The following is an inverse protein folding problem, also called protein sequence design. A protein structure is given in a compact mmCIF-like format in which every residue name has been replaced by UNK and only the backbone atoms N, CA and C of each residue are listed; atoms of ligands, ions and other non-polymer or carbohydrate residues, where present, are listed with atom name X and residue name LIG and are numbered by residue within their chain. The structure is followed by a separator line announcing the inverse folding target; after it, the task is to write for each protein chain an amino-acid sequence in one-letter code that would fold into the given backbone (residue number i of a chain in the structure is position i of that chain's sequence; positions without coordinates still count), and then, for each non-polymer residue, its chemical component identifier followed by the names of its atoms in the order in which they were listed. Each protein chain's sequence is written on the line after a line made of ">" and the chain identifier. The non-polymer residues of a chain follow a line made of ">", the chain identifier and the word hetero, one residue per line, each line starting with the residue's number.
data_IF_023811583034
#
_entry.id   IF_023811583034
#
_cell.length_a   1.000
_cell.length_b   1.000
_cell.length_c   1.000
_cell.angle_alpha   90.00
_cell.angle_beta   90.00
_cell.angle_gamma   90.00
#
_symmetry.space_group_name_H-M   'P 1'
#
loop_
_entity.id
_entity.type
_entity.pdbx_description
1 polymer ?
#
# COMPACT_ATOMS: atom_id res chain seq x y z
N UNK A 1 25.20 -3.27 45.87
CA UNK A 1 24.23 -4.29 44.62
C UNK A 1 23.63 -3.65 44.43
N UNK A 2 24.04 -2.94 42.77
CA UNK A 2 23.38 -3.61 41.44
C UNK A 2 21.77 -4.40 41.60
N UNK A 3 21.51 -3.85 40.92
CA UNK A 3 21.34 -3.99 39.32
C UNK A 3 20.22 -2.78 39.09
N UNK A 4 20.32 -1.88 37.95
CA UNK A 4 19.63 -1.28 36.89
C UNK A 4 18.98 -1.98 36.46
N UNK A 5 17.62 -2.34 35.62
CA UNK A 5 16.91 -1.95 34.77
C UNK A 5 16.05 -1.17 34.14
N UNK A 6 17.04 -0.62 32.81
CA UNK A 6 16.25 0.25 32.12
C UNK A 6 14.76 -0.40 31.13
N UNK A 7 14.72 1.10 30.79
CA UNK A 7 13.24 1.02 29.94
C UNK A 7 12.71 -0.38 29.49
N UNK A 8 11.63 -0.50 29.05
CA UNK A 8 10.79 -1.33 27.93
C UNK A 8 9.85 -0.09 27.27
N UNK A 9 10.12 0.66 26.13
CA UNK A 9 9.05 1.47 26.09
C UNK A 9 7.76 0.77 25.64
N UNK A 10 6.32 0.62 26.32
CA UNK A 10 5.27 0.69 25.73
C UNK A 10 4.80 1.38 25.14
N UNK A 11 5.43 1.71 23.85
CA UNK A 11 4.78 2.11 22.40
C UNK A 11 3.77 1.04 22.11
N UNK A 12 3.29 0.47 22.33
CA UNK A 12 1.93 -0.63 22.18
C UNK A 12 1.27 0.09 21.07
N UNK A 13 1.48 -0.33 19.77
CA UNK A 13 0.76 -0.36 18.58
C UNK A 13 -0.49 0.51 18.51
N UNK A 14 -0.74 1.66 18.42
CA UNK A 14 -1.23 2.37 17.17
C UNK A 14 -1.30 0.88 16.51
N UNK A 15 -1.83 0.61 16.23
CA UNK A 15 -2.41 -0.39 14.81
C UNK A 15 -3.09 1.14 14.15
N UNK A 16 -2.51 1.84 13.63
CA UNK A 16 -2.85 3.17 12.86
C UNK A 16 -3.52 2.19 11.45
N UNK A 17 -4.39 1.71 11.73
CA UNK A 17 -5.29 2.05 10.43
C UNK A 17 -5.69 3.59 10.41
N UNK A 18 -4.22 4.08 10.16
CA UNK A 18 -4.45 5.58 9.41
C UNK A 18 -5.24 5.62 8.00
N UNK A 19 -6.63 6.01 8.19
CA UNK A 19 -7.50 6.17 7.32
C UNK A 19 -6.61 7.08 6.41
N UNK A 20 -5.79 6.62 5.57
CA UNK A 20 -5.03 7.41 4.63
C UNK A 20 -5.72 8.59 3.94
N UNK A 21 -4.79 9.51 4.73
CA UNK A 21 -5.69 11.14 3.75
C UNK A 21 -5.77 11.33 3.03
N UNK A 22 -7.20 11.99 2.31
CA UNK A 22 -7.14 11.78 0.82
C UNK A 22 -6.16 12.49 -0.35
N UNK A 23 -4.58 12.46 0.03
CA UNK A 23 -3.30 12.95 -0.43
C UNK A 23 -1.99 11.87 0.34
N UNK A 24 -2.53 10.97 0.87
CA UNK A 24 -1.70 9.64 1.86
C UNK A 24 -1.43 8.48 1.09
N UNK A 25 -2.17 8.37 0.58
CA UNK A 25 -2.83 6.78 -0.67
C UNK A 25 -1.61 6.78 -1.52
N UNK A 26 -0.31 6.01 -1.18
CA UNK A 26 0.23 5.86 -2.00
C UNK A 26 0.68 4.65 -2.64
N UNK A 27 0.88 3.83 -3.90
CA UNK A 27 1.20 2.86 -3.83
C UNK A 27 2.31 1.87 -3.11
N UNK A 28 1.64 0.89 -2.26
CA UNK A 28 2.85 0.42 -1.30
C UNK A 28 3.82 -0.18 -2.26
N UNK A 29 5.18 -0.37 -1.77
CA UNK A 29 6.14 -0.80 -2.79
C UNK A 29 6.14 -2.29 -3.01
N UNK A 30 5.07 -3.34 -2.66
CA UNK A 30 4.39 -4.93 -3.42
C UNK A 30 4.08 -4.29 -4.77
N UNK A 31 2.94 -3.35 -4.57
CA UNK A 31 2.18 -2.80 -5.69
C UNK A 31 2.93 -2.58 -7.02
N UNK A 32 4.33 -1.40 -7.04
CA UNK A 32 4.94 -0.89 -7.65
C UNK A 32 5.28 -2.21 -8.31
N UNK A 33 5.94 -2.84 -7.40
CA UNK A 33 6.90 -4.00 -8.30
C UNK A 33 6.46 -5.20 -9.20
N UNK A 34 4.25 -5.22 -8.45
CA UNK A 34 3.88 -6.00 -9.40
C UNK A 34 3.34 -4.94 -10.93
N UNK A 35 3.18 -3.50 -10.35
CA UNK A 35 2.80 -2.68 -11.92
C UNK A 35 4.12 -2.51 -12.81
N UNK A 36 4.77 -2.92 -12.02
CA UNK A 36 6.14 -2.99 -13.28
C UNK A 36 6.49 -4.10 -13.82
N UNK A 37 6.06 -4.78 -13.40
CA UNK A 37 5.79 -6.69 -14.16
C UNK A 37 4.78 -6.82 -15.23
N UNK A 38 3.58 -5.90 -14.77
CA UNK A 38 2.28 -6.49 -15.45
C UNK A 38 2.02 -5.35 -16.68
N UNK A 39 2.38 -3.75 -16.46
CA UNK A 39 2.50 -2.67 -16.81
C UNK A 39 3.72 -1.99 -16.85
N UNK A 40 4.71 -2.03 -17.69
CA UNK A 40 5.85 -1.19 -17.01
C UNK A 40 6.09 0.25 -17.61
N UNK A 41 4.61 0.10 -18.48
CA UNK A 41 4.42 1.58 -19.06
C UNK A 41 3.47 2.61 -18.67
N UNK A 42 2.93 2.11 -17.39
CA UNK A 42 1.69 2.87 -16.49
C UNK A 42 2.27 3.85 -16.22
N UNK A 43 1.30 5.00 -16.24
CA UNK A 43 2.26 6.23 -15.55
C UNK A 43 1.47 6.35 -14.51
N UNK A 44 2.06 5.89 -13.01
CA UNK A 44 1.51 5.66 -12.03
C UNK A 44 1.18 7.04 -11.14
N UNK A 45 1.57 8.19 -11.99
CA UNK A 45 1.40 9.47 -11.27
C UNK A 45 -0.02 9.97 -11.73
N UNK A 46 -0.40 9.38 -12.74
CA UNK A 46 -2.17 9.30 -12.97
C UNK A 46 -2.95 9.30 -12.53
N UNK A 47 -2.75 7.85 -11.67
CA UNK A 47 -3.90 7.10 -11.00
C UNK A 47 -4.63 7.79 -9.86
N UNK A 48 -5.99 7.98 -9.60
CA UNK A 48 -6.39 8.70 -8.99
C UNK A 48 -6.41 7.86 -7.23
N UNK A 49 -6.84 8.16 -6.49
CA UNK A 49 -6.68 7.97 -5.15
C UNK A 49 -6.93 6.33 -5.06
N UNK A 50 -8.44 6.85 -5.46
CA UNK A 50 -9.19 5.04 -5.42
C UNK A 50 -8.84 4.03 -6.02
N UNK A 51 -8.10 4.28 -7.34
CA UNK A 51 -7.19 3.60 -8.03
C UNK A 51 -5.79 2.98 -7.21
N UNK A 52 -5.01 3.65 -6.67
CA UNK A 52 -3.95 3.49 -5.83
C UNK A 52 -4.59 2.59 -4.66
N UNK A 53 -5.97 2.74 -3.79
CA UNK A 53 -6.37 1.83 -3.31
C UNK A 53 -6.96 1.12 -3.32
N UNK A 54 -7.90 0.53 -4.74
CA UNK A 54 -7.92 -0.70 -5.16
C UNK A 54 -6.51 -1.13 -5.17
N UNK A 55 -5.84 -1.01 -5.93
CA UNK A 55 -4.51 -0.96 -6.42
C UNK A 55 -3.58 -2.36 -5.18
N UNK A 56 -3.76 -1.70 -3.94
CA UNK A 56 -3.24 -1.63 -3.19
C UNK A 56 -3.62 -3.00 -2.16
N UNK A 57 -5.21 -2.80 -2.52
CA UNK A 57 -5.87 -3.75 -1.65
C UNK A 57 -5.63 -5.14 -2.55
N UNK A 58 -5.87 -5.20 -3.56
CA UNK A 58 -5.58 -6.69 -4.20
C UNK A 58 -4.30 -6.91 -4.17
N UNK A 59 -2.63 -6.43 -3.78
CA UNK A 59 -1.74 -6.58 -3.94
C UNK A 59 -1.25 -7.17 -2.74
N UNK A 60 -2.23 -6.68 -1.60
CA UNK A 60 -2.08 -7.54 -0.21
C UNK A 60 -3.04 -8.50 -0.12
N UNK A 61 -3.88 -8.75 -0.64
CA UNK A 61 -4.91 -9.74 -0.98
C UNK A 61 -4.10 -11.09 -1.53
N UNK A 62 -4.64 -11.27 -2.76
CA UNK A 62 -4.01 -12.96 -3.69
C UNK A 62 -3.00 -12.47 -4.27
N UNK A 63 -3.17 -11.17 -4.73
CA UNK A 63 -1.89 -10.11 -6.06
C UNK A 63 -2.85 -9.92 -6.93
N UNK A 64 -1.97 -9.32 -7.85
CA UNK A 64 -2.75 -8.12 -8.91
C UNK A 64 -2.49 -8.72 -10.23
N UNK A 65 -3.64 -9.31 -10.36
CA UNK A 65 -3.85 -9.88 -11.70
C UNK A 65 -3.61 -8.71 -13.72
N UNK A 66 -3.41 -9.22 -14.33
CA UNK A 66 -3.51 -7.53 -15.51
C UNK A 66 -5.08 -7.76 -15.85
N UNK A 67 -5.63 -8.82 -15.87
CA UNK A 67 -7.35 -8.21 -16.10
C UNK A 67 -7.87 -7.48 -14.70
N UNK A 68 -7.41 -7.50 -13.59
CA UNK A 68 -8.03 -6.45 -12.20
C UNK A 68 -7.25 -5.40 -12.40
N UNK A 69 -6.11 -5.52 -12.58
CA UNK A 69 -5.21 -4.00 -13.50
C UNK A 69 -6.20 -3.20 -14.41
N UNK A 70 -6.63 -4.04 -15.52
CA UNK A 70 -7.33 -3.07 -17.15
C UNK A 70 -8.54 -2.83 -15.74
N UNK A 71 -9.15 -3.82 -15.10
CA UNK A 71 -10.61 -3.46 -14.64
C UNK A 71 -10.64 -1.83 -13.60
N UNK A 72 -9.11 -1.92 -12.99
CA UNK A 72 -9.14 -0.68 -11.90
C UNK A 72 -8.79 0.54 -12.51
N UNK A 73 -7.96 0.31 -14.33
CA UNK A 73 -8.03 1.39 -15.10
C UNK A 73 -8.57 1.73 -15.96
N UNK A 74 -9.62 0.96 -16.08
CA UNK A 74 -11.02 1.24 -17.55
C UNK A 74 -12.37 1.63 -16.64
N UNK A 75 -12.47 0.60 -15.57
CA UNK A 75 -13.83 0.49 -15.04
C UNK A 75 -14.21 1.62 -13.73
N UNK A 76 -13.23 2.43 -13.45
CA UNK A 76 -13.41 3.42 -12.16
C UNK A 76 -13.76 5.03 -12.63
#
# INVERSE_FOLDING_TARGET
>A
MTTTAAALIALAGAASAQTAAPGDLQLSSGAIEQLETLEPNLDISTLTPIQINEINEEVNGDGLDQGELITILEDM
#
